data_IF_457505397647
#
_entry.id   IF_457505397647
#
_cell.length_a   1.000
_cell.length_b   1.000
_cell.length_c   1.000
_cell.angle_alpha   90.00
_cell.angle_beta   90.00
_cell.angle_gamma   90.00
#
_symmetry.space_group_name_H-M   'P 1'
#
loop_
_entity.id
_entity.type
_entity.pdbx_description
1 polymer ?
#
# COMPACT_ATOMS: atom_id res chain seq x y z
N UNK A 1 -11.73 -6.13 -11.08
CA UNK A 1 -10.66 -7.04 -11.43
C UNK A 1 -9.28 -5.49 -11.60
N UNK A 2 -9.46 -4.41 -12.13
CA UNK A 2 -8.36 -3.62 -12.36
C UNK A 2 -7.53 -3.65 -11.03
N UNK A 3 -7.95 -3.53 -9.42
CA UNK A 3 -7.17 -3.31 -8.94
C UNK A 3 -6.12 -4.81 -8.51
N UNK A 4 -6.66 -5.64 -8.73
CA UNK A 4 -5.64 -7.30 -9.15
C UNK A 4 -4.06 -6.44 -10.23
N UNK A 5 -4.20 -5.95 -10.80
CA UNK A 5 -3.39 -5.44 -11.87
C UNK A 5 -2.56 -4.40 -11.44
N UNK A 6 -2.92 -3.11 -10.54
CA UNK A 6 -2.26 -2.41 -9.88
C UNK A 6 -1.54 -3.14 -8.73
N UNK A 7 -1.75 -4.19 -7.95
CA UNK A 7 -0.96 -4.99 -6.92
C UNK A 7 -0.28 -5.65 -7.96
N UNK A 8 0.12 -6.35 -8.45
CA UNK A 8 1.04 -6.68 -9.27
C UNK A 8 1.92 -6.07 -9.69
N UNK A 9 1.81 -4.96 -10.68
CA UNK A 9 2.07 -3.65 -11.03
C UNK A 9 3.39 -2.78 -10.24
N UNK A 10 2.36 -2.59 -9.00
CA UNK A 10 3.57 -2.68 -7.75
C UNK A 10 4.79 -3.45 -7.63
N UNK A 11 4.35 -4.55 -7.37
CA UNK A 11 5.39 -5.75 -7.22
C UNK A 11 6.74 -5.84 -7.95
N UNK A 12 6.16 -5.52 -9.45
CA UNK A 12 6.95 -5.74 -10.68
C UNK A 12 7.96 -4.35 -10.59
N UNK A 13 7.14 -3.03 -9.99
CA UNK A 13 8.04 -1.96 -10.23
C UNK A 13 9.10 -1.97 -8.81
N UNK A 14 8.37 -2.47 -7.55
CA UNK A 14 9.51 -2.99 -6.67
C UNK A 14 10.88 -3.76 -7.01
N UNK A 15 10.73 -4.48 -7.77
CA UNK A 15 11.27 -5.69 -7.97
C UNK A 15 12.57 -4.99 -9.10
N UNK A 16 12.16 -4.12 -10.21
CA UNK A 16 12.12 -2.87 -11.14
C UNK A 16 13.66 -2.39 -10.23
N UNK A 17 12.95 -1.30 -8.94
CA UNK A 17 13.77 -0.67 -8.56
C UNK A 17 14.49 -1.61 -7.23
N UNK A 18 14.67 -2.61 -7.02
CA UNK A 18 15.92 -3.41 -6.12
C UNK A 18 16.94 -2.96 -7.13
N UNK A 19 16.90 -3.08 -8.16
CA UNK A 19 17.91 -2.90 -9.11
C UNK A 19 18.65 -1.71 -9.50
N UNK A 20 17.65 -0.63 -9.06
CA UNK A 20 18.34 0.75 -9.09
C UNK A 20 19.39 1.67 -8.31
N UNK A 21 20.33 1.98 -8.88
CA UNK A 21 21.35 2.24 -7.77
C UNK A 21 20.86 3.49 -6.85
N UNK A 22 19.61 3.45 -6.70
CA UNK A 22 18.37 4.53 -5.38
C UNK A 22 17.63 3.44 -4.28
N UNK A 23 18.47 2.76 -3.35
CA UNK A 23 18.05 1.84 -2.34
C UNK A 23 17.46 2.43 -1.82
N UNK A 24 16.43 3.67 -1.27
CA UNK A 24 15.93 4.26 -0.58
C UNK A 24 14.83 4.36 -1.24
N UNK A 25 14.08 3.88 -2.41
CA UNK A 25 12.61 4.01 -2.73
C UNK A 25 12.31 2.69 -2.33
N UNK A 26 11.12 2.76 -2.06
CA UNK A 26 10.00 1.98 -1.30
C UNK A 26 8.43 1.53 -2.08
N UNK A 27 8.20 0.62 -2.57
CA UNK A 27 6.66 0.64 -3.25
C UNK A 27 6.13 -0.72 -2.53
N UNK A 28 5.20 -0.57 -1.99
CA UNK A 28 3.87 -1.14 -1.94
C UNK A 28 2.88 -0.70 -2.37
N UNK A 29 1.92 -1.86 -1.94
CA UNK A 29 0.22 -1.79 -2.38
C UNK A 29 -0.44 -1.81 -1.15
N UNK A 30 -1.50 -0.86 -1.21
CA UNK A 30 -1.95 -0.78 -0.02
C UNK A 30 -3.94 -0.77 0.11
N UNK A 31 -4.35 -0.99 1.31
CA UNK A 31 -6.03 -0.86 0.88
C UNK A 31 -6.17 -0.12 2.29
N UNK A 32 -7.40 0.78 2.07
CA UNK A 32 -7.90 1.86 3.19
C UNK A 32 -8.55 1.00 3.81
N UNK A 33 -9.38 -0.11 3.53
CA UNK A 33 -10.56 -0.60 3.79
C UNK A 33 -11.88 -0.25 2.84
N UNK A 34 -12.70 -0.11 3.42
CA UNK A 34 -13.81 0.31 3.46
C UNK A 34 -14.37 1.68 4.44
N UNK A 35 -13.80 2.79 3.56
CA UNK A 35 -13.92 4.29 4.41
C UNK A 35 -15.08 4.66 3.64
N UNK A 36 -16.06 5.68 4.69
CA UNK A 36 -17.42 6.61 3.86
C UNK A 36 -16.13 7.71 3.38
N UNK A 37 -16.46 7.49 1.90
CA UNK A 37 -16.36 8.71 0.86
C UNK A 37 -17.43 8.61 -0.30
N UNK A 38 -17.24 9.41 -1.14
CA UNK A 38 -18.20 9.33 -2.25
C UNK A 38 -18.29 8.32 -2.86
N UNK A 39 -17.04 7.77 -3.13
CA UNK A 39 -17.11 6.49 -4.09
C UNK A 39 -17.26 5.26 -3.49
N UNK A 40 -17.97 5.15 -1.84
CA UNK A 40 -17.86 4.32 -1.40
C UNK A 40 -20.64 4.57 -1.08
N UNK A 41 -20.38 5.76 -1.22
CA UNK A 41 -21.63 6.51 -1.04
C UNK A 41 -21.87 6.83 0.58
N UNK A 42 -20.48 7.01 1.31
CA UNK A 42 -20.69 6.64 2.66
C UNK A 42 -21.27 6.28 3.42
N UNK A 43 -21.46 4.94 2.67
CA UNK A 43 -21.66 3.64 3.54
C UNK A 43 -20.68 2.95 4.43
N UNK A 44 -19.46 3.15 4.12
CA UNK A 44 -17.97 2.27 4.74
C UNK A 44 -17.83 2.32 6.15
N UNK A 45 -17.60 1.65 6.87
CA UNK A 45 -17.68 1.69 8.49
C UNK A 45 -16.72 2.97 8.49
N UNK A 46 -15.32 2.78 8.05
CA UNK A 46 -13.71 3.69 9.00
C UNK A 46 -14.52 4.80 8.13
N UNK A 47 -13.88 5.85 9.25
CA UNK A 47 -13.94 7.35 8.94
C UNK A 47 -12.42 7.41 8.02
N UNK A 48 -12.75 8.67 7.38
CA UNK A 48 -11.16 9.51 6.56
C UNK A 48 -9.88 9.16 7.26
N UNK A 49 -9.55 9.32 8.55
CA UNK A 49 -8.70 9.22 8.94
C UNK A 49 -8.29 7.71 9.20
N UNK A 50 -9.41 7.30 9.79
CA UNK A 50 -9.08 5.57 9.36
C UNK A 50 -8.44 4.99 8.63
N UNK A 51 -9.20 5.52 7.48
CA UNK A 51 -8.60 4.65 6.16
C UNK A 51 -7.02 5.05 5.79
N UNK A 52 -6.84 6.65 6.02
CA UNK A 52 -5.38 7.16 5.54
C UNK A 52 -4.61 6.44 6.53
N UNK A 53 -4.75 5.80 7.57
CA UNK A 53 -3.68 5.24 8.64
C UNK A 53 -2.57 4.36 7.78
N UNK A 54 -2.94 3.22 7.11
CA UNK A 54 -1.82 2.38 5.99
C UNK A 54 -1.44 3.27 5.08
N UNK A 55 -1.89 3.98 4.05
CA UNK A 55 -1.30 4.79 3.28
C UNK A 55 -0.26 5.60 4.01
N UNK A 56 -0.48 6.73 4.83
CA UNK A 56 0.55 7.56 5.68
C UNK A 56 1.19 7.12 6.14
N UNK A 57 1.30 5.42 6.82
CA UNK A 57 2.20 4.57 7.59
C UNK A 57 3.51 4.41 6.54
N UNK A 58 3.07 3.56 5.31
CA UNK A 58 3.73 3.21 3.89
C UNK A 58 4.36 4.62 3.59
N UNK A 59 3.90 5.80 3.34
CA UNK A 59 4.59 7.29 3.19
C UNK A 59 5.80 7.86 4.25
N UNK A 60 5.75 7.05 5.40
CA UNK A 60 6.68 7.47 6.44
C UNK A 60 7.67 6.16 6.55
N UNK A 61 7.75 5.45 6.40
CA UNK A 61 8.37 4.52 6.67
C UNK A 61 10.16 5.06 6.85
N UNK A 62 10.79 4.72 7.59
CA UNK A 62 12.04 5.00 7.99
C UNK A 62 13.56 4.84 6.88
N UNK A 63 13.80 6.00 7.01
CA UNK A 63 15.20 5.28 6.36
C UNK A 63 15.49 3.95 6.43
N UNK A 64 16.00 3.28 5.27
CA UNK A 64 16.69 1.94 5.35
C UNK A 64 15.62 1.11 5.71
N UNK A 65 14.68 0.82 5.67
CA UNK A 65 13.74 0.12 6.04
C UNK A 65 13.46 -0.63 4.63
N UNK A 66 13.60 -1.89 5.26
CA UNK A 66 13.82 -3.50 4.20
C UNK A 66 12.39 -4.08 4.06
N UNK A 67 11.56 -3.63 4.87
CA UNK A 67 10.28 -4.36 4.86
C UNK A 67 9.29 -3.56 5.69
N UNK A 68 8.12 -3.50 5.15
CA UNK A 68 7.13 -3.64 4.10
C UNK A 68 8.07 -3.22 2.64
N UNK A 69 8.57 -4.04 1.30
CA UNK A 69 8.84 -4.34 0.29
C UNK A 69 8.69 -4.50 -0.86
N UNK A 70 7.48 -3.64 -1.63
CA UNK A 70 7.21 -4.73 -2.89
C UNK A 70 5.88 -5.74 -1.81
N UNK A 71 5.13 -5.71 -0.68
CA UNK A 71 3.96 -6.27 -0.03
C UNK A 71 2.80 -5.37 -0.16
N UNK A 72 1.45 -6.25 0.03
CA UNK A 72 0.37 -5.31 -0.12
C UNK A 72 -0.09 -5.82 1.45
N UNK A 73 -0.32 -4.45 1.61
CA UNK A 73 -0.70 -3.95 3.45
C UNK A 73 -2.00 -3.36 3.26
N UNK A 74 -2.93 -4.19 4.59
CA UNK A 74 -4.09 -3.52 4.88
C UNK A 74 -4.01 -3.80 6.51
N UNK A 75 -4.19 -2.74 7.40
CA UNK A 75 -4.21 -2.16 8.35
C UNK A 75 -2.83 -2.18 9.31
N UNK A 76 -2.10 -2.04 8.35
CA UNK A 76 -0.49 -1.69 8.69
C UNK A 76 0.14 -2.94 8.72
N UNK A 77 -0.91 -3.98 8.36
CA UNK A 77 0.17 -5.69 8.32
C UNK A 77 0.07 -6.08 6.96
N UNK A 78 1.28 -6.96 6.61
CA UNK A 78 1.05 -7.72 5.39
C UNK A 78 0.50 -8.48 5.31
N UNK A 79 -0.27 -8.32 4.32
CA UNK A 79 -1.61 -9.62 4.13
C UNK A 79 -0.74 -10.91 2.76
N UNK A 80 -0.64 -12.13 2.89
CA UNK A 80 -0.43 -12.65 2.25
C UNK A 80 -1.46 -12.18 0.66
N UNK A 81 -0.54 -11.99 -0.56
CA UNK A 81 -1.35 -12.21 -1.56
C UNK A 81 -0.50 -13.06 -2.38
N UNK A 82 -1.43 -14.44 -2.53
CA UNK A 82 -0.98 -15.35 -2.95
C UNK A 82 -0.05 -15.81 -3.82
#
# INVERSE_FOLDING_TARGET
MSHIGITVMTFIQQRQMNNDTRDDIIINACCPGFVQTDMSSHKGPKTIQEGAVTPVYLALLPAGTTSPKGNFLSDCTIKNWG
#
